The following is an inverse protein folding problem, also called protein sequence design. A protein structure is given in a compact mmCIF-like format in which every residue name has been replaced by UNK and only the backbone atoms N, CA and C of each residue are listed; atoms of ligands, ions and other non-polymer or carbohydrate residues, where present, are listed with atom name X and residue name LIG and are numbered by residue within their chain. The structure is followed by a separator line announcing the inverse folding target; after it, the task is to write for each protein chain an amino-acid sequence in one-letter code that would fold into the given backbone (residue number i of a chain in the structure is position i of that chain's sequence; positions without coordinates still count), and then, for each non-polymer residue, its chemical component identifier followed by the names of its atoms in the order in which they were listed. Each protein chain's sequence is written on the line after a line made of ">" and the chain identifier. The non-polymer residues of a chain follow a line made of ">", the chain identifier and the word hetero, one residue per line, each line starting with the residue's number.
data_IF_907967402468
#
_entry.id   IF_907967402468
#
_cell.length_a   1.000
_cell.length_b   1.000
_cell.length_c   1.000
_cell.angle_alpha   90.00
_cell.angle_beta   90.00
_cell.angle_gamma   90.00
#
_symmetry.space_group_name_H-M   'P 1'
#
loop_
_entity.id
_entity.type
_entity.pdbx_description
1 polymer ?
#
# COMPACT_ATOMS: atom_id res chain seq x y z
N UNK A 1 -0.59 6.91 26.24
CA UNK A 1 -0.14 6.48 24.97
C UNK A 1 0.27 5.52 25.24
N UNK A 2 0.80 4.23 25.24
CA UNK A 2 0.99 2.70 25.61
C UNK A 2 1.64 1.92 24.20
N UNK A 3 3.23 1.39 24.49
CA UNK A 3 3.77 0.38 23.42
C UNK A 3 3.67 -0.57 23.76
N UNK A 4 3.09 -1.15 22.92
CA UNK A 4 2.50 -2.71 22.18
C UNK A 4 3.20 -3.44 22.04
N UNK A 5 4.42 -3.09 21.16
CA UNK A 5 5.63 -4.21 20.55
C UNK A 5 6.69 -3.09 19.89
N UNK A 6 7.82 -3.39 19.77
CA UNK A 6 9.12 -3.27 19.35
C UNK A 6 9.97 -3.85 18.65
N UNK A 7 11.11 -3.41 18.00
CA UNK A 7 12.35 -4.39 16.94
C UNK A 7 11.86 -4.44 16.02
N UNK A 8 11.17 -3.44 15.52
CA UNK A 8 10.61 -2.90 13.80
C UNK A 8 11.77 -2.13 13.63
N UNK A 9 12.07 -1.74 12.06
CA UNK A 9 12.80 -0.95 11.85
C UNK A 9 11.80 0.44 11.31
N UNK A 10 10.99 0.12 10.40
CA UNK A 10 10.03 1.20 10.42
C UNK A 10 8.81 0.54 10.01
N UNK A 11 7.77 1.16 10.63
CA UNK A 11 6.14 0.17 10.83
C UNK A 11 5.35 1.00 9.60
N UNK A 12 4.79 0.67 9.08
CA UNK A 12 3.96 1.56 8.27
C UNK A 12 2.78 0.43 7.63
N UNK A 13 1.26 1.18 6.96
CA UNK A 13 0.26 0.45 6.77
C UNK A 13 -0.50 -0.52 7.86
N UNK A 14 -1.09 0.22 9.19
CA UNK A 14 -1.44 -0.76 9.64
C UNK A 14 -3.15 -0.82 9.29
N UNK A 15 -3.22 -2.28 9.61
CA UNK A 15 -4.97 -2.57 9.27
C UNK A 15 -5.33 -3.34 10.07
N UNK A 16 -6.64 -3.26 11.00
CA UNK A 16 -7.02 -4.23 11.14
C UNK A 16 -8.29 -5.30 10.55
N UNK A 17 -7.94 -6.35 10.69
CA UNK A 17 -8.34 -7.25 9.75
C UNK A 17 -9.12 -8.12 11.31
N UNK A 18 -10.49 -8.44 11.07
CA UNK A 18 -11.78 -8.32 11.64
C UNK A 18 -11.47 -10.08 11.93
N UNK A 19 -11.55 -10.52 10.88
CA UNK A 19 -11.58 -12.12 10.50
C UNK A 19 -10.76 -12.73 11.30
N UNK A 20 -9.62 -12.04 11.82
CA UNK A 20 -8.05 -12.60 12.70
C UNK A 20 -8.21 -11.96 14.24
N UNK A 21 -9.39 -11.27 14.34
CA UNK A 21 -8.93 -10.68 15.74
C UNK A 21 -7.54 -10.02 15.89
N UNK A 22 -7.01 -9.18 14.72
CA UNK A 22 -5.32 -9.01 15.12
C UNK A 22 -5.28 -7.26 13.94
N UNK A 23 -4.37 -6.95 14.54
CA UNK A 23 -4.01 -5.90 13.71
C UNK A 23 -2.91 -6.32 12.66
N UNK A 24 -2.73 -6.08 11.48
CA UNK A 24 -1.48 -6.45 10.57
C UNK A 24 -0.54 -5.12 9.86
N UNK A 25 0.17 -4.91 10.01
CA UNK A 25 1.23 -3.80 9.50
C UNK A 25 2.80 -4.27 8.88
N UNK A 26 2.94 -3.72 7.93
CA UNK A 26 3.87 -3.89 7.39
C UNK A 26 5.57 -3.30 8.23
N UNK A 27 6.51 -4.10 8.23
CA UNK A 27 7.78 -3.48 8.46
C UNK A 27 8.45 -3.64 6.66
N UNK A 28 8.78 -1.93 6.12
CA UNK A 28 9.36 -2.30 4.83
C UNK A 28 10.65 -2.88 4.48
N UNK A 29 11.59 -2.16 5.44
CA UNK A 29 12.73 -2.50 5.85
C UNK A 29 13.39 -4.62 6.14
N UNK A 30 12.60 -4.75 7.14
CA UNK A 30 12.40 -6.01 7.63
C UNK A 30 12.01 -6.91 6.34
N UNK A 31 11.42 -6.60 5.43
CA UNK A 31 10.34 -7.19 3.86
C UNK A 31 9.32 -8.17 4.60
N UNK A 32 8.88 -7.85 5.62
CA UNK A 32 8.07 -8.18 6.53
C UNK A 32 6.68 -7.85 7.09
N UNK A 33 5.35 -8.54 6.70
CA UNK A 33 4.11 -8.02 7.34
C UNK A 33 4.13 -9.05 8.76
N UNK A 34 3.87 -8.08 9.72
CA UNK A 34 3.82 -8.92 10.93
C UNK A 34 2.07 -8.46 11.49
N UNK A 35 1.88 -9.66 12.58
CA UNK A 35 0.14 -9.24 13.02
C UNK A 35 -0.10 -9.19 14.66
N UNK A 36 -0.37 -8.37 15.05
CA UNK A 36 -0.51 -8.49 16.57
C UNK A 36 -1.89 -8.32 16.50
N UNK A 37 -1.91 -9.25 17.98
CA UNK A 37 -3.21 -10.03 18.46
C UNK A 37 -3.83 -8.78 19.22
N UNK A 38 -5.44 -9.25 19.35
CA UNK A 38 -6.08 -8.35 20.75
C UNK A 38 -5.03 -8.86 21.65
N UNK A 39 -5.33 -10.29 22.29
CA UNK A 39 -4.49 -10.73 23.37
C UNK A 39 -3.08 -10.37 23.79
N UNK A 40 -2.91 -9.30 22.77
CA UNK A 40 -1.09 -9.06 23.10
C UNK A 40 -0.10 -10.19 22.50
N UNK A 41 -0.44 -11.18 21.20
CA UNK A 41 0.50 -11.89 20.72
C UNK A 41 0.67 -10.67 19.33
N UNK A 42 2.30 -10.87 19.44
CA UNK A 42 3.44 -10.54 18.05
C UNK A 42 3.88 -11.94 17.26
N UNK A 43 2.98 -11.94 15.99
CA UNK A 43 4.08 -13.15 14.96
C UNK A 43 4.32 -12.22 13.80
N UNK A 44 5.16 -13.06 13.69
CA UNK A 44 5.03 -12.91 11.58
C UNK A 44 3.47 -13.64 10.66
N UNK A 45 3.43 -12.67 9.90
CA UNK A 45 2.40 -12.95 8.98
C UNK A 45 2.99 -13.43 7.49
N UNK A 46 3.75 -12.71 7.48
CA UNK A 46 4.15 -13.11 6.04
C UNK A 46 5.86 -12.65 6.17
N UNK A 47 6.31 -13.26 5.68
CA UNK A 47 8.00 -13.15 5.07
C UNK A 47 8.19 -12.76 3.85
N UNK A 48 9.26 -12.02 3.19
CA UNK A 48 8.98 -12.02 2.31
C UNK A 48 8.13 -11.07 1.57
N UNK A 49 7.49 -10.06 2.32
CA UNK A 49 6.51 -9.16 2.18
C UNK A 49 6.57 -8.35 0.76
N UNK A 50 7.56 -8.21 0.12
CA UNK A 50 7.09 -6.93 -1.01
C UNK A 50 9.00 -7.89 -1.78
N UNK A 51 9.73 -8.24 -1.54
CA UNK A 51 10.86 -8.76 -2.67
C UNK A 51 11.83 -9.75 -2.13
N UNK A 52 11.65 -10.61 -2.83
CA UNK A 52 13.05 -11.82 -2.85
C UNK A 52 14.28 -11.87 -3.73
N UNK A 53 14.44 -11.26 -4.64
CA UNK A 53 15.50 -10.79 -5.86
C UNK A 53 16.72 -10.86 -5.39
N UNK A 54 17.86 -11.21 -6.03
CA UNK A 54 18.96 -11.51 -5.34
C UNK A 54 19.87 -9.99 -5.01
N UNK A 55 19.22 -9.53 -5.86
CA UNK A 55 19.81 -8.11 -5.58
C UNK A 55 19.06 -7.12 -4.18
N UNK A 56 18.67 -7.81 -3.07
CA UNK A 56 17.46 -7.01 -2.20
C UNK A 56 18.62 -6.55 -1.56
N UNK A 57 19.99 -6.32 -1.01
CA UNK A 57 20.93 -5.94 -0.72
C UNK A 57 21.12 -4.44 -0.80
N UNK A 58 20.67 -3.95 -1.94
CA UNK A 58 20.24 -2.46 -2.90
C UNK A 58 19.30 -1.61 -2.47
N UNK A 59 18.68 -2.78 -1.74
CA UNK A 59 16.88 -2.08 -1.36
C UNK A 59 17.18 -1.84 -0.10
N UNK A 60 16.69 0.01 0.72
CA UNK A 60 16.70 -0.16 1.69
C UNK A 60 15.14 -0.75 2.16
N UNK A 61 14.37 -0.30 1.85
CA UNK A 61 12.63 -0.98 2.03
C UNK A 61 12.57 -1.69 1.42
N UNK A 62 12.73 -3.03 1.31
CA UNK A 62 12.30 -4.03 -0.02
C UNK A 62 10.45 -4.54 0.10
N UNK A 63 10.75 -4.37 1.12
CA UNK A 63 9.28 -5.19 1.75
C UNK A 63 7.80 -4.57 1.16
N UNK A 64 6.40 -4.89 2.02
CA UNK A 64 5.14 -3.88 1.24
C UNK A 64 5.72 -3.09 2.65
N UNK A 65 4.78 -2.22 1.91
CA UNK A 65 4.42 -0.79 2.89
C UNK A 65 2.57 -0.93 2.84
N UNK A 66 1.97 0.39 2.49
CA UNK A 66 0.49 0.18 2.83
C UNK A 66 -0.46 -1.34 2.74
N UNK A 67 -1.37 -1.23 3.85
CA UNK A 67 -2.04 -2.42 3.74
C UNK A 67 -3.30 -1.78 3.26
N UNK A 68 -4.41 -2.75 3.03
CA UNK A 68 -5.71 -2.77 3.18
C UNK A 68 -6.39 -3.92 2.85
N UNK A 69 -7.83 -3.99 3.12
CA UNK A 69 -9.05 -4.49 2.26
C UNK A 69 -9.66 -4.32 1.26
N UNK A 70 -9.91 -5.09 0.30
CA UNK A 70 -10.84 -5.10 -0.84
C UNK A 70 -12.84 -5.12 -0.10
N UNK A 71 -13.50 -5.09 -0.36
CA UNK A 71 -14.85 -5.16 -0.18
C UNK A 71 -15.41 -6.65 0.25
N UNK A 72 -14.01 -7.49 -0.61
CA UNK A 72 -14.21 -8.94 -0.09
C UNK A 72 -13.96 -8.91 1.29
N UNK A 73 -13.03 -8.51 2.18
CA UNK A 73 -12.19 -8.67 3.34
C UNK A 73 -10.69 -9.49 2.66
N UNK A 74 -10.15 -9.50 1.59
CA UNK A 74 -9.00 -9.84 1.49
C UNK A 74 -7.60 -8.86 1.36
N UNK A 75 -6.74 -9.31 1.71
CA UNK A 75 -5.74 -7.90 1.59
C UNK A 75 -5.21 -7.73 0.98
N UNK A 76 -5.23 -6.53 0.31
CA UNK A 76 -4.48 -5.73 -0.55
C UNK A 76 -3.13 -4.84 -0.06
N UNK A 77 -1.62 -5.43 -0.68
CA UNK A 77 -0.48 -5.15 -0.40
C UNK A 77 0.45 -4.53 -0.87
N UNK A 78 0.66 -3.27 -1.02
CA UNK A 78 1.82 -2.81 -1.91
C UNK A 78 2.82 -3.06 -1.53
N UNK A 79 3.71 -3.94 -2.80
CA UNK A 79 4.73 -4.32 -2.70
C UNK A 79 6.27 -3.16 -3.15
N UNK A 80 7.18 -2.66 -2.40
CA UNK A 80 8.01 -1.68 -3.22
C UNK A 80 8.51 -2.53 -3.90
N UNK A 81 9.96 -3.60 -3.17
CA UNK A 81 10.94 -3.98 -4.03
C UNK A 81 10.17 -4.82 -5.68
N UNK A 82 9.24 -5.56 -5.09
CA UNK A 82 8.47 -6.26 -6.70
C UNK A 82 7.75 -4.72 -8.06
N UNK A 83 7.66 -3.83 -6.97
CA UNK A 83 7.13 -2.86 -7.97
C UNK A 83 5.36 -2.92 -8.09
N UNK A 84 4.52 -3.29 -7.33
CA UNK A 84 3.36 -3.69 -7.75
C UNK A 84 2.06 -4.00 -6.57
N UNK A 85 0.90 -3.58 -6.86
CA UNK A 85 0.00 -4.01 -6.04
C UNK A 85 -0.73 -5.20 -6.21
N UNK A 86 -0.24 -6.23 -4.69
CA UNK A 86 -1.10 -7.33 -5.34
C UNK A 86 -2.09 -7.55 -4.07
N UNK A 87 -2.42 -8.63 -4.17
CA UNK A 87 -4.05 -9.31 -3.76
C UNK A 87 -4.00 -10.56 -3.13
N UNK A 88 -4.37 -10.42 -1.75
CA UNK A 88 -4.00 -12.21 -1.26
C UNK A 88 -5.09 -12.79 -0.78
N UNK A 89 -5.43 -13.50 -2.19
CA UNK A 89 -6.44 -14.92 -2.21
C UNK A 89 -6.43 -15.39 -1.08
N UNK A 90 -7.88 -16.07 -0.82
CA UNK A 90 -8.53 -16.73 0.08
C UNK A 90 -7.49 -18.28 0.39
N UNK A 91 -7.42 -18.95 -0.95
CA UNK A 91 -5.87 -20.12 -0.83
C UNK A 91 -4.86 -19.70 -0.90
N UNK A 92 -4.04 -18.37 -0.10
CA UNK A 92 -3.21 -17.89 -0.29
C UNK A 92 -2.45 -17.36 -1.40
N UNK A 93 -2.78 -17.64 -2.34
CA UNK A 93 -2.58 -17.40 -3.61
C UNK A 93 -1.97 -15.44 -3.37
N UNK A 94 -0.95 -15.31 -4.45
CA UNK A 94 -1.07 -13.75 -4.99
C UNK A 94 -1.86 -13.21 -6.43
N UNK A 95 -2.96 -12.41 -6.22
CA UNK A 95 -3.13 -11.83 -8.05
C UNK A 95 -2.23 -10.46 -8.10
N UNK A 96 -1.53 -10.53 -8.73
CA UNK A 96 -1.28 -8.88 -8.94
C UNK A 96 -2.00 -7.85 -9.66
N UNK A 97 -2.80 -6.79 -9.20
CA UNK A 97 -3.55 -5.87 -9.82
C UNK A 97 -2.93 -4.97 -10.35
N UNK A 98 -1.82 -4.14 -10.14
CA UNK A 98 -0.99 -3.56 -10.83
C UNK A 98 0.93 -3.66 -10.45
N UNK A 99 0.90 -3.80 -11.96
CA UNK A 99 2.38 -3.53 -11.96
C UNK A 99 3.20 -3.17 -13.09
N UNK A 100 2.14 -2.36 -13.87
CA UNK A 100 2.56 -1.55 -15.07
C UNK A 100 1.74 -0.48 -15.54
N UNK A 101 2.33 0.70 -15.78
CA UNK A 101 1.19 1.69 -16.69
C UNK A 101 2.08 2.12 -18.00
N UNK A 102 0.85 2.10 -18.80
CA UNK A 102 1.33 2.39 -20.42
C UNK A 102 3.18 1.58 -20.67
N UNK A 103 3.03 0.36 -20.07
CA UNK A 103 4.04 -0.54 -20.61
C UNK A 103 5.41 0.18 -20.34
N UNK A 104 5.11 0.70 -18.61
CA UNK A 104 6.23 0.89 -18.03
C UNK A 104 6.18 0.60 -16.37
N UNK A 105 6.97 0.10 -15.94
CA UNK A 105 6.80 -0.46 -14.38
C UNK A 105 6.64 0.73 -13.52
N UNK A 106 5.65 0.22 -12.50
CA UNK A 106 5.94 1.34 -11.54
C UNK A 106 6.84 1.47 -10.57
N UNK A 107 6.99 2.94 -9.88
CA UNK A 107 8.01 2.90 -8.89
C UNK A 107 8.23 1.87 -7.81
N UNK A 108 7.25 2.28 -6.91
CA UNK A 108 7.25 1.43 -5.53
C UNK A 108 5.95 1.88 -4.78
N UNK A 109 5.11 1.46 -5.13
CA UNK A 109 3.66 1.71 -4.54
C UNK A 109 3.52 1.43 -3.20
N UNK A 110 2.63 2.74 -2.49
CA UNK A 110 3.34 3.40 -1.34
C UNK A 110 2.51 2.82 -0.18
N UNK A 111 1.44 3.90 -0.76
CA UNK A 111 0.00 3.62 -0.05
C UNK A 111 -1.52 3.47 -0.61
N UNK A 112 -2.87 2.82 -0.36
CA UNK A 112 -3.81 2.53 -1.04
C UNK A 112 -4.86 2.50 -0.40
N UNK A 113 -6.08 2.36 -0.73
CA UNK A 113 -7.11 2.23 -0.25
C UNK A 113 -8.83 2.26 -1.47
N UNK A 114 -9.61 1.60 -0.66
CA UNK A 114 -10.68 1.21 -1.59
C UNK A 114 -11.84 2.42 -1.27
N UNK A 115 -12.44 2.63 -2.65
CA UNK A 115 -13.75 3.23 -2.62
C UNK A 115 -14.48 2.20 -2.38
N UNK A 116 -15.61 2.85 -1.77
CA UNK A 116 -17.10 1.17 -1.48
C UNK A 116 -17.56 0.51 -2.89
N UNK A 117 -17.29 1.11 -4.05
CA UNK A 117 -17.35 0.76 -5.48
C UNK A 117 -16.17 -0.53 -6.03
N UNK A 118 -15.62 -0.58 -5.02
CA UNK A 118 -14.27 -1.90 -5.55
C UNK A 118 -13.12 -1.11 -6.29
N UNK A 119 -13.25 0.43 -6.56
CA UNK A 119 -12.29 1.10 -7.03
C UNK A 119 -10.74 1.00 -6.35
N UNK A 120 -10.09 0.58 -6.60
CA UNK A 120 -8.38 1.00 -5.77
C UNK A 120 -7.49 2.27 -6.11
N UNK A 121 -7.34 2.96 -5.23
CA UNK A 121 -6.69 4.01 -5.40
C UNK A 121 -5.17 3.99 -4.36
N UNK A 122 -4.46 4.40 -5.35
CA UNK A 122 -2.81 3.57 -4.43
C UNK A 122 -1.93 4.96 -5.16
N UNK A 123 -0.90 5.39 -4.38
CA UNK A 123 0.59 6.28 -4.58
C UNK A 123 1.60 5.27 -5.34
N UNK A 124 2.12 5.88 -6.15
CA UNK A 124 2.82 5.14 -7.05
C UNK A 124 4.99 5.99 -6.81
N UNK A 125 5.19 6.41 -5.73
CA UNK A 125 6.44 7.59 -5.47
C UNK A 125 7.51 6.55 -5.39
N UNK A 126 8.97 7.01 -5.41
CA UNK A 126 9.70 5.98 -5.89
C UNK A 126 10.81 5.55 -4.44
N UNK A 127 9.68 6.06 -3.75
CA UNK A 127 10.53 5.59 -2.10
C UNK A 127 11.17 3.90 -2.02
N UNK A 128 10.60 3.35 -2.50
CA UNK A 128 11.26 1.64 -2.34
C UNK A 128 12.21 1.57 -3.45
N UNK A 129 12.94 2.76 -4.25
CA UNK A 129 13.77 2.49 -4.79
C UNK A 129 14.97 2.86 -4.35
N UNK A 130 16.20 1.59 -4.73
CA UNK A 130 17.56 1.87 -4.09
C UNK A 130 17.91 3.50 -3.56
N UNK A 131 18.09 4.38 -5.15
CA UNK A 131 17.85 5.43 -4.53
C UNK A 131 17.23 6.88 -5.12
N UNK A 132 15.69 6.45 -4.68
CA UNK A 132 14.71 7.19 -4.52
C UNK A 132 14.17 8.11 -5.76
N UNK A 133 14.13 9.37 -6.09
CA UNK A 133 14.07 9.67 -7.47
C UNK A 133 14.99 9.76 -8.51
N UNK A 134 16.43 9.79 -7.78
CA UNK A 134 17.65 9.44 -8.87
C UNK A 134 17.26 8.25 -8.94
N UNK A 135 16.82 7.20 -9.00
CA UNK A 135 17.35 5.72 -9.46
C UNK A 135 16.68 5.12 -10.69
N UNK A 136 18.27 4.98 -11.40
CA UNK A 136 17.61 4.64 -12.90
C UNK A 136 16.74 3.86 -12.93
N UNK A 137 16.38 2.94 -12.36
CA UNK A 137 15.42 1.77 -12.49
C UNK A 137 13.99 2.46 -12.46
N UNK A 138 13.73 3.73 -12.35
CA UNK A 138 12.66 4.61 -12.34
C UNK A 138 12.06 4.76 -13.60
N UNK A 139 10.92 4.19 -14.11
CA UNK A 139 10.44 4.42 -15.75
C UNK A 139 9.47 5.11 -15.83
N UNK A 140 8.52 5.73 -14.97
CA UNK A 140 7.77 6.38 -15.02
C UNK A 140 7.89 7.59 -14.89
N UNK A 141 8.23 9.02 -15.71
CA UNK A 141 8.20 10.37 -15.20
C UNK A 141 7.29 10.72 -14.08
N UNK A 142 6.70 10.18 -13.75
CA UNK A 142 5.78 10.58 -12.44
C UNK A 142 5.16 9.98 -11.09
N UNK A 143 5.72 10.49 -9.79
CA UNK A 143 5.21 9.89 -8.61
C UNK A 143 3.46 10.02 -8.98
N UNK A 144 2.98 9.56 -9.21
CA UNK A 144 1.39 9.78 -9.35
C UNK A 144 0.63 8.71 -8.16
N UNK A 145 -0.73 9.21 -8.60
CA UNK A 145 -2.25 8.07 -8.15
C UNK A 145 -2.90 7.98 -9.33
N UNK A 146 -2.98 6.49 -8.96
CA UNK A 146 -3.63 5.60 -9.28
C UNK A 146 -5.02 5.43 -9.36
N UNK A 147 -5.48 4.59 -10.19
CA UNK A 147 -7.16 4.07 -9.78
C UNK A 147 -6.85 2.73 -10.62
N UNK A 148 -7.22 2.04 -9.91
CA UNK A 148 -7.97 0.13 -10.40
C UNK A 148 -9.35 -0.07 -10.45
N UNK A 149 -9.82 -0.82 -10.71
CA UNK A 149 -10.66 -1.51 -11.22
C UNK A 149 -10.88 -1.84 -12.25
N UNK A 150 -11.42 -3.39 -12.05
CA UNK A 150 -11.53 -4.11 -13.34
C UNK A 150 -10.33 -4.13 -13.90
N UNK A 151 -9.25 -4.50 -13.62
CA UNK A 151 -8.23 -4.94 -14.45
C UNK A 151 -7.67 -3.35 -15.10
N UNK A 152 -8.28 -2.19 -15.11
CA UNK A 152 -8.03 -1.39 -15.58
C UNK A 152 -6.99 -0.39 -14.54
N UNK A 153 -6.00 0.32 -14.90
CA UNK A 153 -5.20 1.16 -14.10
C UNK A 153 -5.23 2.53 -14.81
N UNK A 154 -5.35 3.54 -14.41
CA UNK A 154 -5.61 4.80 -14.88
C UNK A 154 -5.04 5.97 -13.99
N UNK A 155 -3.86 7.20 -14.31
CA UNK A 155 -3.55 7.96 -13.73
C UNK A 155 -4.70 9.13 -13.11
N UNK A 156 -4.51 9.51 -12.03
CA UNK A 156 -5.78 10.40 -11.49
C UNK A 156 -5.00 11.44 -11.29
N UNK A 157 -3.71 11.54 -11.11
CA UNK A 157 -2.74 12.73 -11.13
C UNK A 157 -1.47 12.58 -10.39
N UNK A 158 -0.81 13.52 -11.07
CA UNK A 158 0.64 13.57 -11.61
C UNK A 158 1.88 13.82 -9.81
N UNK A 159 1.14 14.32 -8.76
CA UNK A 159 1.73 14.78 -7.54
C UNK A 159 1.56 14.33 -6.10
N UNK A 160 0.46 13.25 -5.66
CA UNK A 160 0.16 13.19 -4.38
C UNK A 160 0.90 12.16 -3.54
N UNK A 161 1.27 12.27 -2.07
CA UNK A 161 1.50 11.29 -1.34
C UNK A 161 0.70 10.17 -0.53
N UNK A 162 -0.35 10.81 0.34
CA UNK A 162 -0.62 9.78 1.23
C UNK A 162 -2.56 10.38 0.72
N UNK A 163 -3.11 9.61 1.43
CA UNK A 163 -4.90 9.85 1.43
C UNK A 163 -5.37 9.32 2.91
N UNK A 164 -6.80 9.81 2.61
CA UNK A 164 -7.52 9.76 4.02
C UNK A 164 -8.92 9.96 3.50
N UNK A 165 -10.13 9.10 3.88
CA UNK A 165 -11.42 9.37 3.90
C UNK A 165 -11.71 9.92 5.36
N UNK A 166 -12.23 10.94 4.85
CA UNK A 166 -13.10 12.10 5.49
C UNK A 166 -14.02 12.65 5.70
N UNK A 167 -14.87 13.67 6.19
CA UNK A 167 -16.55 13.79 5.84
C UNK A 167 -17.03 13.46 6.83
N UNK A 168 -18.34 13.86 7.26
CA UNK A 168 -19.40 13.49 7.97
C UNK A 168 -19.70 12.16 7.33
N UNK A 169 -19.79 12.07 6.51
CA UNK A 169 -20.47 10.84 5.71
C UNK A 169 -19.59 9.90 4.89
N UNK A 170 -18.08 9.99 4.78
CA UNK A 170 -16.91 9.21 4.61
C UNK A 170 -16.94 9.29 3.17
N UNK A 171 -17.43 10.70 2.13
CA UNK A 171 -17.41 10.58 0.86
C UNK A 171 -16.41 12.01 0.51
N UNK A 172 -15.27 12.29 1.30
CA UNK A 172 -14.53 13.20 0.66
C UNK A 172 -13.17 12.44 1.06
N UNK A 173 -12.55 12.03 -0.26
CA UNK A 173 -11.10 11.63 -0.24
C UNK A 173 -10.33 13.10 -0.19
N UNK A 174 -9.35 12.63 1.39
CA UNK A 174 -7.99 14.13 1.13
C UNK A 174 -6.89 12.99 0.60
N UNK A 175 -6.42 13.79 -0.09
CA UNK A 175 -4.84 13.55 -0.67
C UNK A 175 -4.02 14.79 -0.68
N UNK A 176 -2.77 14.00 0.23
CA UNK A 176 -1.98 14.83 0.88
C UNK A 176 -0.10 15.14 -0.88
N UNK A 177 -0.06 16.18 -1.35
CA UNK A 177 0.40 16.54 -2.39
C UNK A 177 1.80 17.08 -1.55
N UNK A 178 2.84 16.80 -2.58
CA UNK A 178 3.97 17.77 -1.91
C UNK A 178 3.73 19.23 -1.23
N UNK A 179 3.18 20.19 -1.74
CA UNK A 179 2.64 21.85 -1.27
C UNK A 179 1.15 21.70 -1.29
N UNK A 180 0.61 20.97 -1.05
CA UNK A 180 -0.76 20.82 -1.95
C UNK A 180 -1.39 19.87 -1.02
N UNK A 181 -2.77 20.19 -0.27
CA UNK A 181 -4.03 18.97 0.30
C UNK A 181 -4.81 19.02 -0.98
N UNK A 182 -5.41 18.29 -1.38
CA UNK A 182 -6.75 18.01 -2.40
C UNK A 182 -7.40 17.53 -1.38
N UNK A 183 -8.98 18.12 -2.09
CA UNK A 183 -10.33 17.18 -1.46
C UNK A 183 -10.72 16.59 -2.27
N UNK A 184 -11.37 15.52 -2.93
CA UNK A 184 -12.58 15.12 -3.70
C UNK A 184 -13.45 14.41 -3.13
N UNK A 185 -14.79 15.07 -3.55
CA UNK A 185 -15.88 15.14 -3.04
C UNK A 185 -16.43 13.94 -3.95
N UNK A 186 -16.71 12.90 -3.70
CA UNK A 186 -17.06 11.38 -4.46
C UNK A 186 -18.66 10.76 -3.87
N UNK A 187 -18.95 9.97 -4.78
CA UNK A 187 -20.51 10.20 -4.53
C UNK A 187 -20.64 8.88 -3.45
N UNK A 188 -19.48 8.01 -3.36
CA UNK A 188 -19.87 6.95 -2.71
C UNK A 188 -18.56 6.74 -1.49
N UNK A 189 -18.91 6.68 -0.17
CA UNK A 189 -18.20 6.46 0.74
C UNK A 189 -17.17 6.01 0.94
N UNK A 190 -15.68 5.84 1.46
CA UNK A 190 -14.62 5.07 1.44
C UNK A 190 -14.99 3.80 2.37
N UNK A 191 -14.52 2.43 2.19
CA UNK A 191 -14.16 1.71 3.73
C UNK A 191 -13.95 1.95 4.31
N UNK A 192 -14.56 2.12 5.69
CA UNK A 192 -13.79 2.20 7.39
C UNK A 192 -14.11 1.68 7.47
N UNK A 193 -12.97 1.36 8.52
CA UNK A 193 -11.99 -0.06 9.58
C UNK A 193 -13.44 -0.71 9.99
#
# INVERSE_FOLDING_TARGET
>A
MFKVAEGFQFTEGPIWVRERNALLFSDPNHNTIYQYTESGVLSVFRDKSGYDGADIAEYGQPGSNGLTLDPQGRLTINEHGRHRVTRLERDGSLSVLAEQYQGKRLNSPNDLVYRSDGTLYFTDPPFGLPKFFEDPRKELPVSGVFSWKDGRLRLVTHEPHNFAWGGKDGRTLYLCARSALYRIELLLPGIRP
#
